data_IF_598006731925
#
_entry.id   IF_598006731925
#
_cell.length_a   1.000
_cell.length_b   1.000
_cell.length_c   1.000
_cell.angle_alpha   90.00
_cell.angle_beta   90.00
_cell.angle_gamma   90.00
#
_symmetry.space_group_name_H-M   'P 1'
#
loop_
_entity.id
_entity.type
_entity.pdbx_description
1 polymer ?
#
# COMPACT_ATOMS: atom_id res chain seq x y z
N UNK A 1 -6.43 -6.27 -11.90
CA UNK A 1 -7.32 -6.48 -12.49
C UNK A 1 -7.17 -5.82 -14.11
N UNK A 2 -6.90 -6.31 -15.20
CA UNK A 2 -6.67 -6.01 -16.27
C UNK A 2 -5.48 -6.75 -16.70
N UNK A 3 -5.26 -6.67 -18.15
CA UNK A 3 -4.47 -7.32 -19.10
C UNK A 3 -3.12 -7.06 -18.98
N UNK A 4 -2.47 -6.06 -18.45
CA UNK A 4 -1.34 -5.59 -18.81
C UNK A 4 -1.21 -4.70 -17.01
N UNK A 5 0.27 -5.20 -16.44
CA UNK A 5 1.27 -4.77 -15.50
C UNK A 5 1.62 -3.08 -15.16
N UNK A 6 1.16 -2.55 -15.99
CA UNK A 6 1.52 -1.02 -16.17
C UNK A 6 -0.08 -0.32 -17.28
N UNK A 7 -0.73 0.78 -17.32
CA UNK A 7 -1.59 0.92 -18.73
C UNK A 7 -2.03 2.32 -18.12
N UNK A 8 -1.72 3.19 -18.66
CA UNK A 8 -1.94 4.88 -19.14
C UNK A 8 -3.35 4.21 -19.92
N UNK A 9 -4.26 5.17 -18.81
CA UNK A 9 -6.05 5.13 -19.73
C UNK A 9 -6.15 6.54 -20.29
N UNK A 10 -6.10 7.55 -21.73
CA UNK A 10 -6.82 8.21 -21.99
C UNK A 10 -7.99 8.59 -21.73
N UNK A 11 -8.08 10.14 -20.80
CA UNK A 11 -9.95 10.31 -20.39
C UNK A 11 -10.83 9.97 -21.21
N UNK A 12 -11.15 9.59 -22.57
CA UNK A 12 -11.81 9.47 -23.76
C UNK A 12 -12.08 7.74 -23.72
N UNK A 13 -11.33 6.97 -22.82
CA UNK A 13 -11.16 5.88 -23.49
C UNK A 13 -11.46 4.84 -22.12
N UNK A 14 -12.00 5.71 -20.45
CA UNK A 14 -12.09 5.35 -19.13
C UNK A 14 -13.30 4.02 -19.29
N UNK A 15 -14.56 4.43 -20.13
CA UNK A 15 -15.44 3.34 -20.19
C UNK A 15 -15.19 2.63 -20.70
N UNK A 16 -14.38 2.32 -22.27
CA UNK A 16 -14.14 1.13 -22.38
C UNK A 16 -12.81 0.10 -21.66
N UNK A 17 -12.49 0.96 -20.74
CA UNK A 17 -10.87 0.46 -19.95
C UNK A 17 -12.05 0.08 -18.78
N UNK A 18 -12.94 0.06 -18.41
CA UNK A 18 -13.22 -0.17 -16.91
C UNK A 18 -14.05 -1.91 -17.48
N UNK A 19 -15.21 -1.41 -18.67
CA UNK A 19 -16.32 -2.40 -18.99
C UNK A 19 -16.08 -3.41 -19.05
N UNK A 20 -14.82 -3.94 -19.19
CA UNK A 20 -14.35 -5.42 -19.35
C UNK A 20 -13.96 -5.55 -17.92
N UNK A 21 -13.85 -4.89 -16.83
CA UNK A 21 -13.41 -5.44 -15.66
C UNK A 21 -14.14 -6.00 -14.52
N UNK A 22 -14.66 -7.14 -13.73
CA UNK A 22 -14.79 -7.63 -12.94
C UNK A 22 -15.38 -6.50 -11.94
N UNK A 23 -17.06 -6.57 -11.45
CA UNK A 23 -17.11 -5.81 -10.67
C UNK A 23 -16.33 -5.52 -9.20
N UNK A 24 -15.20 -6.83 -8.74
CA UNK A 24 -14.78 -6.93 -7.53
C UNK A 24 -13.53 -5.36 -7.64
N UNK A 25 -13.19 -4.97 -8.90
CA UNK A 25 -12.50 -3.84 -9.31
C UNK A 25 -12.84 -2.34 -8.83
N UNK A 26 -14.46 -2.22 -8.95
CA UNK A 26 -15.01 -1.27 -7.82
C UNK A 26 -14.73 -1.01 -6.29
N UNK A 27 -14.41 -2.27 -5.79
CA UNK A 27 -13.87 -1.99 -4.29
C UNK A 27 -15.30 -1.79 -3.24
N UNK A 28 -16.79 -2.78 -4.23
CA UNK A 28 -17.58 -2.74 -3.22
C UNK A 28 -17.22 -3.75 -1.99
N UNK A 29 -18.30 -3.51 -1.19
CA UNK A 29 -18.18 -4.83 -0.30
C UNK A 29 -18.79 -6.19 -0.34
N UNK A 30 -18.23 -6.76 0.14
CA UNK A 30 -18.00 -8.32 -0.30
C UNK A 30 -19.70 -8.74 -0.48
N UNK A 31 -20.57 -8.36 0.29
CA UNK A 31 -22.49 -8.68 0.21
C UNK A 31 -22.99 -8.21 -1.31
N UNK A 32 -22.54 -7.27 -1.38
CA UNK A 32 -22.80 -6.79 -2.97
C UNK A 32 -22.40 -7.55 -4.17
N UNK A 33 -20.90 -7.77 -3.96
CA UNK A 33 -19.79 -8.52 -5.01
C UNK A 33 -21.60 -10.23 -5.37
N UNK A 34 -21.33 -10.72 -4.23
CA UNK A 34 -22.58 -11.52 -4.08
C UNK A 34 -23.80 -11.26 -4.81
N UNK A 35 -24.21 -10.47 -4.15
CA UNK A 35 -25.27 -10.28 -4.75
C UNK A 35 -25.68 -10.01 -6.22
N UNK A 36 -24.68 -9.21 -6.80
CA UNK A 36 -24.68 -9.03 -8.27
C UNK A 36 -24.06 -11.19 -9.48
N UNK A 37 -23.26 -10.54 -8.56
CA UNK A 37 -23.08 -12.44 -9.23
C UNK A 37 -24.41 -13.20 -9.33
N UNK A 38 -25.19 -13.53 -8.50
CA UNK A 38 -26.63 -13.93 -8.50
C UNK A 38 -27.44 -13.52 -9.21
N UNK A 39 -27.19 -12.32 -9.60
CA UNK A 39 -27.79 -11.48 -10.71
C UNK A 39 -27.49 -11.80 -12.31
N UNK A 40 -26.03 -12.47 -12.33
CA UNK A 40 -25.45 -12.85 -13.27
C UNK A 40 -24.69 -11.46 -14.20
N UNK A 41 -24.42 -10.37 -13.10
CA UNK A 41 -24.09 -8.73 -13.66
C UNK A 41 -22.24 -9.24 -12.96
N UNK A 42 -22.10 -9.69 -13.69
CA UNK A 42 -20.28 -10.01 -13.13
C UNK A 42 -18.95 -8.96 -13.94
N UNK A 43 -19.23 -8.52 -14.05
CA UNK A 43 -18.72 -6.81 -14.77
C UNK A 43 -19.10 -5.56 -14.81
N UNK A 44 -18.37 -4.67 -15.00
CA UNK A 44 -18.49 -3.35 -14.54
C UNK A 44 -19.73 -2.77 -15.67
N UNK A 45 -19.70 -2.91 -17.15
CA UNK A 45 -19.70 -2.40 -18.94
C UNK A 45 -21.37 -2.95 -18.47
N UNK A 46 -21.82 -4.27 -18.12
CA UNK A 46 -23.28 -4.37 -17.66
C UNK A 46 -23.77 -3.79 -16.80
N UNK A 47 -23.25 -3.55 -15.52
CA UNK A 47 -23.62 -2.81 -14.32
C UNK A 47 -23.91 -1.29 -14.35
N UNK A 48 -22.95 -1.11 -15.63
CA UNK A 48 -23.34 0.66 -15.27
C UNK A 48 -24.38 0.49 -16.45
N UNK A 49 -24.67 0.06 -17.02
CA UNK A 49 -26.15 0.32 -18.30
C UNK A 49 -27.29 0.17 -17.38
N UNK A 50 -27.21 -0.77 -16.36
CA UNK A 50 -28.20 -0.84 -15.41
C UNK A 50 -28.80 0.25 -14.75
N UNK A 51 -30.38 0.39 -14.19
CA UNK A 51 -31.20 1.38 -14.26
C UNK A 51 -30.82 1.58 -12.76
N UNK A 52 -29.84 3.21 -12.50
CA UNK A 52 -29.14 3.50 -11.08
C UNK A 52 -30.31 3.77 -10.08
N UNK A 53 -31.22 3.74 -10.08
CA UNK A 53 -32.97 3.63 -9.29
C UNK A 53 -32.97 2.53 -8.67
N UNK A 54 -32.91 1.47 -9.09
CA UNK A 54 -33.33 0.46 -8.63
C UNK A 54 -32.56 -0.48 -7.84
N UNK A 55 -30.85 -0.02 -8.60
CA UNK A 55 -29.43 -0.54 -8.30
C UNK A 55 -29.32 -0.12 -6.59
N UNK A 56 -29.81 1.10 -7.01
CA UNK A 56 -29.39 1.41 -4.85
C UNK A 56 -30.29 1.15 -4.13
N UNK A 57 -31.76 0.94 -4.56
CA UNK A 57 -32.77 0.40 -3.86
C UNK A 57 -32.11 -1.21 -3.44
N UNK A 58 -31.63 -2.00 -4.14
CA UNK A 58 -31.49 -3.00 -3.88
C UNK A 58 -30.14 -3.13 -2.77
N UNK A 59 -28.61 -2.28 -3.52
CA UNK A 59 -27.74 -2.96 -2.93
C UNK A 59 -27.13 -1.32 -2.02
N UNK A 60 -28.13 -0.66 -1.75
CA UNK A 60 -27.74 0.81 -1.37
C UNK A 60 -26.80 1.29 -2.19
N UNK A 61 -26.49 3.08 -1.84
CA UNK A 61 -26.39 3.73 -2.49
C UNK A 61 -24.41 3.32 -2.97
N UNK A 62 -24.33 2.55 -2.08
CA UNK A 62 -22.59 2.96 -2.50
C UNK A 62 -21.95 2.22 -4.36
N UNK A 63 -23.11 1.64 -4.16
CA UNK A 63 -23.03 0.66 -5.96
C UNK A 63 -23.01 2.09 -6.88
N UNK A 64 -23.46 2.95 -6.83
CA UNK A 64 -23.49 4.41 -8.19
C UNK A 64 -22.67 5.40 -7.41
N UNK A 65 -22.19 5.43 -6.26
CA UNK A 65 -21.12 5.88 -5.66
C UNK A 65 -20.01 5.27 -6.43
N UNK A 66 -19.77 4.25 -6.51
CA UNK A 66 -17.96 3.61 -6.69
C UNK A 66 -18.21 3.78 -8.50
N UNK A 67 -19.48 3.57 -9.28
CA UNK A 67 -19.35 3.48 -10.52
C UNK A 67 -19.10 5.01 -10.83
N UNK A 68 -19.67 6.09 -9.70
CA UNK A 68 -19.30 7.39 -10.33
C UNK A 68 -17.92 7.39 -10.40
N UNK A 69 -17.06 7.50 -9.38
CA UNK A 69 -16.03 7.40 -8.80
C UNK A 69 -15.13 7.18 -10.17
N UNK A 70 -15.56 5.67 -10.51
CA UNK A 70 -14.53 4.68 -11.26
C UNK A 70 -14.24 5.56 -13.18
N UNK A 71 -15.86 6.22 -13.35
CA UNK A 71 -16.13 7.13 -14.81
C UNK A 71 -15.71 8.06 -14.45
N UNK A 72 -14.71 8.70 -13.22
CA UNK A 72 -14.69 9.87 -13.11
C UNK A 72 -15.44 10.73 -13.06
N UNK A 73 -16.53 10.67 -12.91
CA UNK A 73 -17.87 11.70 -12.50
C UNK A 73 -18.20 12.17 -11.24
N UNK A 74 -17.62 11.54 -10.19
CA UNK A 74 -17.02 12.29 -8.87
C UNK A 74 -16.06 11.80 -8.39
N UNK A 75 -15.41 13.09 -7.91
CA UNK A 75 -13.82 12.86 -7.21
C UNK A 75 -14.15 11.53 -6.42
N UNK A 76 -12.82 11.15 -5.78
CA UNK A 76 -12.42 9.83 -4.96
C UNK A 76 -11.01 10.91 -4.30
N UNK A 77 -11.36 10.89 -2.77
CA UNK A 77 -10.14 11.32 -2.72
C UNK A 77 -9.11 10.59 -2.08
N UNK A 78 -7.63 10.89 -2.39
CA UNK A 78 -6.96 10.23 -2.06
C UNK A 78 -6.59 10.19 -0.42
N UNK A 79 -6.78 8.84 0.22
CA UNK A 79 -6.32 8.73 1.53
C UNK A 79 -4.55 8.26 1.45
N UNK A 80 -3.93 9.64 2.16
CA UNK A 80 -2.46 9.11 2.17
C UNK A 80 -2.36 8.00 3.30
N UNK A 81 -1.74 6.74 2.37
CA UNK A 81 -0.94 5.60 3.34
C UNK A 81 0.04 6.59 3.99
N UNK A 82 0.35 6.61 4.98
CA UNK A 82 1.34 6.93 6.40
C UNK A 82 1.97 5.71 6.36
N UNK A 83 3.08 5.28 6.13
CA UNK A 83 3.47 4.06 6.25
C UNK A 83 4.02 4.39 8.42
N UNK A 84 4.03 3.40 9.13
CA UNK A 84 4.18 3.01 10.41
C UNK A 84 5.72 3.34 10.23
N UNK A 85 5.81 4.52 11.11
CA UNK A 85 7.49 4.91 11.25
C UNK A 85 7.91 3.60 11.66
N UNK A 86 9.42 3.41 11.44
CA UNK A 86 9.85 2.47 11.55
C UNK A 86 10.67 2.93 13.43
N UNK A 87 10.50 1.43 13.95
CA UNK A 87 11.66 1.88 14.95
C UNK A 87 13.10 2.43 14.35
N UNK A 88 13.90 3.69 14.82
CA UNK A 88 15.49 3.46 14.70
C UNK A 88 15.69 4.20 15.82
N UNK A 89 17.10 4.26 15.95
CA UNK A 89 17.97 4.62 16.63
C UNK A 89 19.26 4.79 15.89
N UNK A 90 20.16 5.77 15.51
CA UNK A 90 21.36 6.10 14.86
C UNK A 90 22.53 7.16 15.89
N UNK A 91 23.43 6.94 15.27
CA UNK A 91 24.74 7.98 15.60
C UNK A 91 25.66 8.71 15.09
N UNK A 92 25.65 9.68 15.41
CA UNK A 92 26.28 10.86 14.58
C UNK A 92 27.28 11.23 15.30
N UNK A 93 28.89 11.02 13.88
CA UNK A 93 29.70 11.32 14.32
C UNK A 93 31.20 12.26 14.44
N UNK A 94 31.41 13.47 15.63
CA UNK A 94 32.03 14.24 15.30
C UNK A 94 33.18 14.56 13.44
N UNK A 95 33.43 13.84 14.27
CA UNK A 95 35.24 12.88 12.62
C UNK A 95 34.30 11.37 12.23
N UNK A 96 34.90 11.25 11.17
CA UNK A 96 34.70 10.20 10.30
C UNK A 96 34.83 8.90 11.09
N UNK A 97 34.72 7.58 11.26
CA UNK A 97 35.29 6.47 11.74
C UNK A 97 35.44 5.48 10.30
N UNK A 98 36.35 4.83 10.05
CA UNK A 98 37.45 4.01 9.08
C UNK A 98 37.62 2.69 9.89
N UNK A 99 37.88 2.63 11.06
CA UNK A 99 37.73 1.32 11.81
C UNK A 99 36.95 0.60 11.67
N UNK A 100 37.12 -0.91 11.17
CA UNK A 100 35.73 -2.32 11.35
C UNK A 100 35.36 -2.22 13.30
N UNK A 101 36.57 -2.80 13.93
CA UNK A 101 36.49 -2.63 14.98
C UNK A 101 35.45 -1.73 15.89
N UNK A 102 35.54 0.25 15.63
CA UNK A 102 34.71 1.11 15.97
C UNK A 102 33.50 0.76 15.50
N UNK A 103 33.19 0.89 14.21
CA UNK A 103 31.87 0.54 13.72
C UNK A 103 31.14 -0.22 14.30
N UNK A 104 31.52 -2.01 14.45
CA UNK A 104 31.06 -2.77 15.03
C UNK A 104 30.88 -2.49 16.75
N UNK A 105 31.51 -1.96 17.36
CA UNK A 105 31.31 -1.09 18.54
C UNK A 105 30.20 -0.25 19.03
N UNK A 106 29.72 0.45 17.88
CA UNK A 106 29.07 1.29 17.79
C UNK A 106 27.54 0.68 17.28
N UNK A 107 27.99 -0.39 16.11
CA UNK A 107 26.29 -1.25 16.19
C UNK A 107 25.79 -1.46 16.97
N UNK A 108 26.70 -2.29 18.06
CA UNK A 108 26.71 -3.35 19.58
C UNK A 108 26.14 -2.04 20.47
N UNK A 109 26.38 -1.53 20.33
CA UNK A 109 25.75 -0.21 21.38
C UNK A 109 24.25 0.66 20.24
N UNK A 110 24.24 0.51 19.05
CA UNK A 110 22.73 0.96 18.90
C UNK A 110 21.65 -0.24 18.98
N UNK A 111 22.08 -1.33 18.64
CA UNK A 111 21.05 -2.76 18.87
C UNK A 111 20.06 -2.94 20.09
N UNK A 112 20.73 -2.44 21.34
CA UNK A 112 19.86 -2.47 22.11
C UNK A 112 18.17 -1.29 22.74
N UNK A 113 19.12 -0.13 21.86
CA UNK A 113 18.17 1.17 21.99
C UNK A 113 17.65 0.62 21.42
N UNK A 114 17.42 0.45 19.80
CA UNK A 114 16.45 -0.41 18.79
C UNK A 114 15.35 -1.72 19.27
N UNK A 115 16.04 -2.48 19.93
CA UNK A 115 15.28 -3.48 20.55
C UNK A 115 14.44 -2.76 21.67
N UNK A 116 14.74 -1.62 22.04
CA UNK A 116 13.85 -1.12 23.40
C UNK A 116 12.58 -0.53 22.80
N UNK A 117 12.66 0.48 21.61
CA UNK A 117 11.99 1.09 21.46
C UNK A 117 10.88 0.08 20.46
N UNK A 118 11.70 -1.10 20.17
CA UNK A 118 10.83 -2.36 19.43
C UNK A 118 9.61 -2.75 20.38
N UNK A 119 10.41 -2.87 21.73
CA UNK A 119 9.50 -3.69 22.82
C UNK A 119 8.63 -3.08 23.32
N UNK A 120 8.66 -1.44 23.29
CA UNK A 120 7.91 -0.54 23.80
C UNK A 120 6.32 -0.33 22.87
N UNK A 121 6.62 -0.80 21.71
CA UNK A 121 5.88 -1.40 20.69
C UNK A 121 5.01 -2.50 20.70
N UNK A 122 5.29 -2.78 21.16
CA UNK A 122 5.01 -4.70 21.33
C UNK A 122 5.61 -4.99 19.91
N UNK A 123 6.42 -4.85 19.27
CA UNK A 123 6.48 -5.28 17.69
C UNK A 123 7.95 -6.15 17.93
N UNK A 124 7.43 -7.25 17.00
CA UNK A 124 9.19 -7.97 16.51
C UNK A 124 9.59 -7.20 14.87
N UNK A 125 10.84 -7.78 14.92
CA UNK A 125 11.62 -7.16 13.72
C UNK A 125 11.27 -8.31 12.88
N UNK A 126 11.10 -7.76 11.28
CA UNK A 126 11.07 -8.90 10.06
C UNK A 126 12.60 -8.41 8.64
N UNK A 127 12.30 -7.31 9.20
CA UNK A 127 13.58 -6.78 8.40
C UNK A 127 14.44 -5.50 9.34
N UNK A 128 15.90 -5.75 9.00
CA UNK A 128 17.01 -4.91 9.79
C UNK A 128 17.49 -4.08 8.85
N UNK A 129 17.79 -2.63 8.71
CA UNK A 129 18.34 -2.05 7.76
C UNK A 129 19.61 -1.40 8.51
N UNK A 130 20.44 -1.73 8.56
CA UNK A 130 21.97 -0.50 8.88
C UNK A 130 22.61 0.09 7.76
N UNK A 131 22.04 1.41 7.85
CA UNK A 131 22.47 2.01 7.28
C UNK A 131 23.58 3.09 7.43
N UNK A 132 24.94 3.39 6.83
CA UNK A 132 26.34 3.72 6.48
C UNK A 132 25.80 5.16 6.34
N UNK A 133 25.95 5.97 7.06
CA UNK A 133 25.99 7.51 5.81
C UNK A 133 27.91 7.80 5.51
N UNK A 134 28.17 7.91 4.70
CA UNK A 134 29.55 7.66 4.38
C UNK A 134 29.93 9.25 3.71
N UNK A 135 31.00 10.31 4.37
CA UNK A 135 31.62 11.17 4.14
C UNK A 135 31.55 11.97 2.19
N UNK A 136 31.26 10.64 1.20
CA UNK A 136 31.03 11.68 0.14
C UNK A 136 29.44 11.43 -0.08
N UNK A 137 28.55 11.75 0.64
CA UNK A 137 27.46 11.51 0.70
C UNK A 137 26.69 10.70 0.16
N UNK A 138 27.20 9.55 -0.15
CA UNK A 138 26.76 7.89 -0.19
C UNK A 138 26.29 7.53 0.98
N UNK A 139 24.86 6.56 0.86
CA UNK A 139 24.75 5.73 2.11
C UNK A 139 24.48 4.05 1.58
N UNK A 140 25.24 3.36 2.46
CA UNK A 140 25.34 1.74 2.41
C UNK A 140 24.40 1.36 2.90
N UNK A 141 24.21 0.42 2.38
CA UNK A 141 22.82 -0.33 3.44
C UNK A 141 22.98 -1.88 3.56
N UNK A 142 23.70 -2.37 5.10
CA UNK A 142 23.53 -4.05 5.20
C UNK A 142 22.12 -3.96 5.20
N UNK A 143 21.25 -5.12 5.14
CA UNK A 143 19.75 -5.69 5.59
C UNK A 143 20.33 -6.77 5.81
N UNK A 144 18.83 -7.15 6.94
CA UNK A 144 18.87 -8.70 7.38
C UNK A 144 17.88 -9.10 7.50
N UNK A 145 17.43 -10.10 7.23
CA UNK A 145 15.81 -10.49 7.97
C UNK A 145 15.55 -11.46 8.84
N UNK A 146 14.56 -11.59 9.51
CA UNK A 146 14.06 -12.99 9.94
C UNK A 146 13.54 -13.38 10.05
N UNK A 147 13.45 -15.15 9.83
CA UNK A 147 12.49 -15.75 8.80
C UNK A 147 10.61 -15.73 10.32
N UNK A 148 11.18 -15.45 11.23
CA UNK A 148 9.59 -14.87 11.92
C UNK A 148 9.96 -13.67 12.90
N UNK A 149 9.32 -12.96 13.26
CA UNK A 149 9.77 -11.91 14.70
C UNK A 149 10.22 -12.62 15.51
N UNK A 150 11.23 -12.57 15.68
CA UNK A 150 11.43 -12.94 17.42
C UNK A 150 10.75 -11.38 18.09
#
# INVERSE_FOLDING_TARGET
>A
YGRLAIAVVPSDKTTSALADLPVEALRLPFPIIEGLATLGVPRIGPLAAMPRAPLALRFGPDIARRLDQAFGRMGEAIVPVRPVDPVEVSRNFAEPIGAAETIAKYIGKLVPLLYQGLDERGQGVRRLDLLLHRVDSRTEAIRVATAMPV
#
